data_IF_184453994507
#
_entry.id   IF_184453994507
#
_cell.length_a   1.000
_cell.length_b   1.000
_cell.length_c   1.000
_cell.angle_alpha   90.00
_cell.angle_beta   90.00
_cell.angle_gamma   90.00
#
_symmetry.space_group_name_H-M   'P 1'
#
loop_
_entity.id
_entity.type
_entity.pdbx_description
1 polymer ?
#
# COMPACT_ATOMS: atom_id res chain seq x y z
N UNK A 1 -8.97 -9.03 13.60
CA UNK A 1 -9.84 -9.37 12.10
C UNK A 1 -8.29 -9.07 11.24
N UNK A 2 -8.30 -10.38 10.55
CA UNK A 2 -7.39 -10.65 9.44
C UNK A 2 -7.64 -9.90 8.26
N UNK A 3 -7.47 -8.21 8.01
CA UNK A 3 -7.52 -8.15 6.28
C UNK A 3 -6.27 -8.06 5.83
N UNK A 4 -6.96 -8.88 4.35
CA UNK A 4 -5.69 -8.90 3.67
C UNK A 4 -5.59 -7.45 2.68
N UNK A 5 -5.03 -7.08 2.49
CA UNK A 5 -4.85 -5.95 1.53
C UNK A 5 -4.21 -6.54 0.33
N UNK A 6 -5.07 -5.87 -0.90
CA UNK A 6 -4.23 -6.15 -2.62
C UNK A 6 -3.44 -4.94 -2.46
N UNK A 7 -2.68 -5.00 -3.16
CA UNK A 7 -1.31 -4.62 -3.74
C UNK A 7 -0.83 -4.67 -5.05
N UNK A 8 -0.61 -3.44 -5.77
CA UNK A 8 -0.47 -3.95 -7.03
C UNK A 8 1.41 -2.88 -7.60
N UNK A 9 1.89 -3.80 -7.65
CA UNK A 9 2.97 -3.86 -8.17
C UNK A 9 3.29 -3.31 -9.39
N UNK A 10 3.63 -2.31 -10.06
CA UNK A 10 4.08 -1.96 -11.68
C UNK A 10 5.82 -1.89 -11.88
N UNK A 11 6.17 -2.22 -12.55
CA UNK A 11 7.34 -2.42 -12.81
C UNK A 11 8.14 -1.38 -13.86
N UNK A 12 8.86 -0.36 -14.02
CA UNK A 12 9.16 0.21 -14.88
C UNK A 12 10.67 0.67 -14.69
N UNK A 13 11.55 0.61 -15.86
CA UNK A 13 12.51 0.92 -16.56
C UNK A 13 13.67 0.93 -15.54
N UNK A 14 13.06 1.83 -14.30
CA UNK A 14 14.05 2.60 -13.23
C UNK A 14 13.92 1.70 -12.22
N UNK A 15 12.57 0.92 -12.09
CA UNK A 15 12.26 0.29 -10.54
C UNK A 15 10.95 -0.08 -10.25
N UNK A 16 10.29 0.30 -9.22
CA UNK A 16 8.81 -0.75 -9.24
C UNK A 16 8.39 0.76 -8.33
N UNK A 17 7.10 0.68 -8.96
CA UNK A 17 6.07 1.36 -7.93
C UNK A 17 5.09 0.46 -7.29
N UNK A 18 4.77 0.73 -6.13
CA UNK A 18 3.66 0.08 -5.31
C UNK A 18 2.58 0.65 -4.60
N UNK A 19 1.11 0.42 -4.91
CA UNK A 19 0.12 1.25 -4.27
C UNK A 19 -1.29 0.13 -3.65
N UNK A 20 -1.13 -0.02 -2.93
CA UNK A 20 -3.00 -0.75 -1.95
C UNK A 20 -4.25 -0.31 -3.05
N UNK A 21 -4.94 -1.22 -2.84
CA UNK A 21 -6.41 -1.27 -3.21
C UNK A 21 -7.17 -0.78 -2.00
N UNK A 22 -8.53 -0.52 -2.51
CA UNK A 22 -9.43 -0.39 -1.09
C UNK A 22 -8.72 0.34 0.36
N UNK A 23 -8.07 0.89 -0.01
CA UNK A 23 -7.32 2.12 1.37
C UNK A 23 -7.92 3.46 0.64
N UNK A 24 -8.71 4.58 1.27
CA UNK A 24 -9.02 5.62 1.31
C UNK A 24 -7.13 6.51 1.27
N UNK A 25 -7.20 7.72 0.85
CA UNK A 25 -5.88 8.51 0.86
C UNK A 25 -5.14 7.77 -0.22
N UNK A 26 -3.69 8.40 -0.70
CA UNK A 26 -2.56 8.24 -1.54
C UNK A 26 -1.53 7.32 -0.62
N UNK A 27 -1.53 6.06 -1.36
CA UNK A 27 -0.56 5.29 -0.18
C UNK A 27 0.19 4.73 -1.31
N UNK A 28 1.90 5.36 -1.49
CA UNK A 28 2.87 4.57 -2.67
C UNK A 28 3.92 4.18 -1.79
N UNK A 29 4.51 2.89 -2.27
CA UNK A 29 6.08 2.90 -1.79
C UNK A 29 6.78 2.64 -3.48
N UNK A 30 7.72 3.30 -3.61
CA UNK A 30 8.37 2.79 -4.75
C UNK A 30 10.20 2.45 -4.61
N UNK A 31 10.61 1.65 -5.27
CA UNK A 31 11.97 1.17 -4.62
C UNK A 31 12.46 0.33 -6.33
N UNK A 32 14.11 0.05 -5.95
CA UNK A 32 14.90 -0.01 -7.39
C UNK A 32 14.73 -1.65 -7.52
N UNK A 33 14.06 -2.54 -6.66
CA UNK A 33 13.29 -3.99 -6.61
C UNK A 33 12.62 -3.98 -6.08
N UNK A 34 11.59 -5.26 -6.56
CA UNK A 34 10.41 -5.52 -6.24
C UNK A 34 10.28 -5.48 -4.74
N UNK A 35 11.24 -6.10 -3.79
CA UNK A 35 11.19 -6.17 -2.56
C UNK A 35 11.05 -4.63 -1.50
N UNK A 36 11.67 -3.94 -2.39
CA UNK A 36 11.79 -1.97 -1.86
C UNK A 36 11.07 -1.51 -2.02
N UNK A 37 10.12 -1.49 -2.83
CA UNK A 37 8.98 -1.00 -3.27
C UNK A 37 7.49 -2.15 -2.07
N UNK A 38 7.57 -3.25 -2.44
CA UNK A 38 6.70 -4.09 -1.13
C UNK A 38 6.89 -3.22 0.08
N UNK A 39 8.09 -3.35 0.61
CA UNK A 39 8.20 -3.28 2.08
C UNK A 39 7.73 -1.82 2.30
N UNK A 40 8.40 -1.02 1.42
CA UNK A 40 7.84 0.45 1.56
C UNK A 40 6.27 1.06 1.66
N UNK A 41 5.81 0.23 0.64
CA UNK A 41 4.46 0.24 0.63
C UNK A 41 3.38 -0.59 1.91
N UNK A 42 4.12 -1.61 2.28
CA UNK A 42 3.63 -2.02 3.60
C UNK A 42 4.09 -1.53 5.15
N UNK A 43 5.36 -0.71 5.23
CA UNK A 43 5.28 0.49 6.38
C UNK A 43 4.84 1.92 5.97
N UNK A 44 4.30 2.45 4.51
CA UNK A 44 3.60 3.11 4.38
C UNK A 44 1.83 3.00 4.85
N UNK A 45 1.24 1.93 4.44
CA UNK A 45 0.34 0.96 5.30
C UNK A 45 0.26 1.70 6.58
N UNK A 46 1.26 0.83 7.44
CA UNK A 46 1.35 0.58 8.49
C UNK A 46 1.05 2.04 9.04
N UNK A 47 2.37 3.04 9.03
CA UNK A 47 2.20 3.91 9.40
C UNK A 47 0.71 5.12 9.41
N UNK A 48 -0.03 5.04 8.13
CA UNK A 48 -1.25 5.74 7.90
C UNK A 48 -2.47 4.86 9.04
N UNK A 49 -2.27 3.47 9.11
CA UNK A 49 -3.24 3.09 9.90
C UNK A 49 -2.92 3.91 11.38
N UNK A 50 -1.60 3.49 11.61
CA UNK A 50 -1.09 4.28 13.12
C UNK A 50 -1.39 5.50 13.28
N UNK A 51 -1.41 6.49 12.95
CA UNK A 51 -1.65 7.80 12.32
C UNK A 51 -3.02 8.54 12.22
N UNK A 52 -4.06 7.61 11.54
CA UNK A 52 -5.08 7.73 10.89
C UNK A 52 -6.33 7.46 11.20
N UNK A 53 -5.93 6.22 11.97
CA UNK A 53 -6.74 5.26 12.71
C UNK A 53 -7.27 3.90 11.45
N UNK A 54 -8.48 3.34 11.30
CA UNK A 54 -8.95 2.39 10.82
C UNK A 54 -9.95 2.95 9.63
N UNK A 55 -10.85 4.13 9.92
CA UNK A 55 -11.49 5.19 9.05
C UNK A 55 -10.81 4.86 7.87
N UNK A 56 -9.47 4.80 7.33
CA UNK A 56 -9.33 4.91 5.94
C UNK A 56 -9.36 3.36 5.28
N UNK A 57 -9.52 2.52 6.28
CA UNK A 57 -10.07 1.27 5.21
C UNK A 57 -11.53 1.32 4.49
N UNK A 58 -11.41 1.24 3.21
CA UNK A 58 -12.71 1.65 2.11
C UNK A 58 -13.22 0.13 3.02
N UNK A 59 -14.76 0.53 2.87
CA UNK A 59 -15.65 -0.42 2.60
C UNK A 59 -16.02 -1.18 1.76
N UNK A 60 -15.60 -2.64 1.74
CA UNK A 60 -15.61 -3.48 0.29
C UNK A 60 -16.70 -3.27 -0.60
N UNK A 61 -16.49 -2.85 -1.54
CA UNK A 61 -17.30 -3.08 -2.72
C UNK A 61 -18.50 -4.61 -2.43
N UNK A 62 -19.25 -4.30 -1.56
CA UNK A 62 -20.44 -5.53 -1.57
C UNK A 62 -20.72 -5.83 -2.56
#
# INVERSE_FOLDING_TARGET
MNTATKIILEKHSDGYVAYPLGLKGIIIGDGDTYEQALANVESAIKFHIETFGKELLAHRYD
#
